data_IF_358120259964
#
_entry.id   IF_358120259964
#
_cell.length_a   1.000
_cell.length_b   1.000
_cell.length_c   1.000
_cell.angle_alpha   90.00
_cell.angle_beta   90.00
_cell.angle_gamma   90.00
#
_symmetry.space_group_name_H-M   'P 1'
#
loop_
_entity.id
_entity.type
_entity.pdbx_description
1 polymer ?
#
# COMPACT_ATOMS: atom_id res chain seq x y z
N UNK A 1 45.34 -61.15 -37.86
CA UNK A 1 44.84 -59.48 -36.98
C UNK A 1 43.83 -58.89 -37.73
N UNK A 2 43.37 -58.58 -36.55
CA UNK A 2 41.29 -57.84 -36.44
C UNK A 2 41.69 -56.67 -36.04
N UNK A 3 41.59 -55.92 -36.66
CA UNK A 3 41.44 -53.93 -36.01
C UNK A 3 40.27 -53.92 -35.48
N UNK A 4 40.34 -53.35 -34.64
CA UNK A 4 38.97 -53.01 -33.91
C UNK A 4 39.19 -51.35 -34.03
N UNK A 5 38.14 -51.14 -35.34
CA UNK A 5 37.63 -49.54 -34.83
C UNK A 5 36.99 -48.73 -33.46
N UNK A 6 37.37 -47.96 -32.68
CA UNK A 6 37.01 -47.12 -31.70
C UNK A 6 36.37 -46.11 -32.43
N UNK A 7 35.19 -45.96 -32.54
CA UNK A 7 33.93 -45.04 -32.85
C UNK A 7 34.09 -43.82 -31.45
N UNK A 8 34.43 -43.22 -31.27
CA UNK A 8 33.84 -42.43 -29.89
C UNK A 8 32.49 -41.37 -30.31
N UNK A 9 32.13 -41.68 -29.39
CA UNK A 9 30.39 -41.44 -28.77
C UNK A 9 30.22 -39.54 -28.44
N UNK A 10 30.13 -38.49 -29.45
CA UNK A 10 30.86 -37.51 -29.03
C UNK A 10 29.09 -37.08 -28.17
N UNK A 11 29.13 -37.03 -26.58
CA UNK A 11 28.16 -36.76 -25.68
C UNK A 11 28.08 -35.36 -26.03
N UNK A 12 26.47 -34.77 -26.55
CA UNK A 12 26.18 -33.47 -26.45
C UNK A 12 25.43 -32.96 -25.38
N UNK A 13 25.81 -32.35 -24.48
CA UNK A 13 25.54 -32.01 -23.67
C UNK A 13 24.57 -30.83 -23.79
N UNK A 14 23.36 -30.88 -23.86
CA UNK A 14 22.32 -29.44 -24.62
C UNK A 14 21.97 -28.98 -22.88
N UNK A 15 23.06 -27.60 -22.50
CA UNK A 15 22.03 -26.85 -21.58
C UNK A 15 20.94 -26.37 -21.51
N UNK A 16 20.10 -26.66 -21.15
CA UNK A 16 18.99 -26.14 -21.34
C UNK A 16 18.83 -24.76 -20.95
N UNK A 17 19.03 -23.68 -20.39
CA UNK A 17 19.28 -22.37 -20.24
C UNK A 17 17.64 -21.86 -19.35
N UNK A 18 16.93 -22.80 -18.46
CA UNK A 18 15.80 -22.13 -18.03
C UNK A 18 16.25 -21.01 -17.28
N UNK A 19 15.70 -19.85 -18.29
CA UNK A 19 15.60 -18.40 -18.35
C UNK A 19 14.74 -18.53 -16.52
N UNK A 20 15.20 -18.28 -15.45
CA UNK A 20 14.43 -17.85 -14.48
C UNK A 20 13.89 -16.12 -15.14
N UNK A 21 12.90 -16.22 -15.04
CA UNK A 21 12.20 -14.83 -15.49
C UNK A 21 11.91 -14.12 -13.59
N UNK A 22 12.79 -13.72 -12.93
CA UNK A 22 12.66 -12.79 -12.09
C UNK A 22 11.12 -11.58 -12.22
N UNK A 23 10.55 -12.32 -11.65
CA UNK A 23 9.38 -11.60 -11.41
C UNK A 23 9.69 -10.51 -10.70
N UNK A 24 9.84 -9.34 -11.34
CA UNK A 24 9.86 -7.92 -11.31
C UNK A 24 9.57 -7.64 -9.64
N UNK A 25 9.84 -7.61 -8.52
CA UNK A 25 9.62 -7.33 -7.60
C UNK A 25 9.60 -6.26 -7.24
N UNK A 26 8.14 -5.28 -7.81
CA UNK A 26 7.84 -4.09 -7.42
C UNK A 26 8.29 -3.95 -5.69
N UNK A 27 8.81 -2.39 -5.62
CA UNK A 27 8.97 -1.83 -4.27
C UNK A 27 8.03 -1.77 -3.58
N UNK A 28 7.53 -1.88 -2.31
CA UNK A 28 6.61 -1.16 -1.38
C UNK A 28 5.95 0.10 -1.86
N UNK A 29 7.04 1.21 -2.14
CA UNK A 29 6.73 2.11 -2.21
C UNK A 29 6.00 2.30 -3.62
N UNK A 30 6.73 1.77 -4.71
CA UNK A 30 6.38 1.59 -6.24
C UNK A 30 4.63 1.29 -6.29
N UNK A 31 4.21 -0.01 -5.86
CA UNK A 31 3.15 -0.77 -5.25
C UNK A 31 2.17 0.56 -4.82
N UNK A 32 2.42 1.72 -3.84
CA UNK A 32 1.77 2.52 -3.73
C UNK A 32 1.28 3.66 -4.56
N UNK A 33 2.37 3.93 -5.54
CA UNK A 33 2.27 5.17 -6.09
C UNK A 33 1.27 5.42 -7.50
N UNK A 34 0.56 6.38 -7.13
CA UNK A 34 -0.39 6.65 -7.93
C UNK A 34 -1.84 7.03 -7.14
N UNK A 35 -3.17 7.18 -8.03
CA UNK A 35 -4.13 7.34 -7.20
C UNK A 35 -5.02 6.37 -7.33
N UNK A 36 -5.89 6.18 -5.86
CA UNK A 36 -6.58 5.13 -5.50
C UNK A 36 -8.07 5.89 -5.39
N UNK A 37 -9.34 5.46 -5.71
CA UNK A 37 -10.29 5.54 -5.30
C UNK A 37 -11.10 5.08 -4.62
N UNK A 38 -12.11 5.02 -3.43
CA UNK A 38 -12.67 4.75 -2.42
C UNK A 38 -13.71 3.89 -3.33
N UNK A 39 -13.93 2.62 -2.98
CA UNK A 39 -14.67 1.63 -3.45
C UNK A 39 -16.28 1.70 -2.38
N UNK A 40 -16.77 2.87 -2.72
CA UNK A 40 -17.97 2.89 -0.83
C UNK A 40 -18.87 1.53 -1.24
N UNK A 41 -19.43 1.14 -1.80
CA UNK A 41 -19.98 -0.35 -1.77
C UNK A 41 -19.18 -1.47 -0.94
N UNK A 42 -17.78 -1.53 -1.21
CA UNK A 42 -17.31 -2.56 -0.77
C UNK A 42 -16.48 -2.25 0.39
N UNK A 43 -16.68 -1.32 1.15
CA UNK A 43 -16.10 -0.41 2.29
C UNK A 43 -16.96 -0.65 3.41
N UNK A 44 -16.76 -0.80 4.45
CA UNK A 44 -17.37 -0.74 5.79
C UNK A 44 -16.91 0.12 6.75
N UNK A 45 -18.06 0.90 7.57
CA UNK A 45 -17.41 2.04 8.89
C UNK A 45 -18.26 1.87 9.66
N UNK A 46 -17.54 1.71 10.75
CA UNK A 46 -18.68 1.78 11.93
C UNK A 46 -17.99 2.77 13.04
N UNK A 47 -18.67 3.49 13.92
CA UNK A 47 -20.55 3.41 13.43
C UNK A 47 -20.76 4.14 11.70
N UNK A 48 -20.18 4.46 10.89
CA UNK A 48 -20.71 5.09 9.94
C UNK A 48 -21.40 6.50 9.91
N UNK A 49 -21.66 7.54 9.50
CA UNK A 49 -22.03 6.75 7.95
C UNK A 49 -20.47 6.71 7.30
N UNK A 50 -20.17 6.14 6.03
CA UNK A 50 -19.39 6.32 5.19
C UNK A 50 -18.93 7.59 4.57
N UNK A 51 -17.81 8.15 3.60
CA UNK A 51 -17.94 9.55 3.17
C UNK A 51 -18.35 9.10 2.15
N UNK A 52 -19.06 9.80 1.21
CA UNK A 52 -19.67 9.94 0.17
C UNK A 52 -18.51 9.50 -1.09
N UNK A 53 -17.33 9.65 -1.35
CA UNK A 53 -16.40 9.76 -1.96
C UNK A 53 -14.78 10.03 -0.84
N UNK A 54 -13.35 9.24 -1.70
CA UNK A 54 -12.70 9.70 -1.29
C UNK A 54 -11.56 9.29 -2.38
N UNK A 55 -10.14 10.06 -2.91
CA UNK A 55 -9.50 10.02 -3.27
C UNK A 55 -7.86 10.27 -2.65
N UNK A 56 -6.93 9.04 -3.05
CA UNK A 56 -5.83 9.11 -2.62
C UNK A 56 -4.74 8.99 -3.33
N UNK A 57 -3.73 10.19 -3.61
CA UNK A 57 -2.71 10.13 -4.44
C UNK A 57 -1.49 9.95 -3.60
N UNK A 58 -0.58 9.64 -4.59
CA UNK A 58 0.48 9.33 -3.88
C UNK A 58 1.83 9.17 -4.92
N UNK A 59 2.16 10.22 -4.61
CA UNK A 59 3.60 10.51 -5.76
C UNK A 59 4.97 10.89 -4.79
N UNK A 60 5.90 10.43 -5.67
CA UNK A 60 7.02 10.27 -5.41
C UNK A 60 7.95 11.99 -4.98
N UNK A 61 7.95 12.07 -3.62
CA UNK A 61 8.57 13.22 -3.38
C UNK A 61 10.11 13.37 -3.25
N UNK A 62 10.72 14.58 -3.00
CA UNK A 62 11.87 14.97 -2.21
C UNK A 62 11.88 13.93 -0.65
N UNK A 63 11.61 13.41 -0.08
CA UNK A 63 11.48 13.23 1.10
C UNK A 63 10.88 11.59 1.15
N UNK A 64 10.51 11.00 0.10
CA UNK A 64 9.70 9.85 0.04
C UNK A 64 8.37 9.89 -0.61
N UNK A 65 7.23 9.27 -0.33
CA UNK A 65 6.09 9.28 -1.03
C UNK A 65 4.99 10.58 -0.37
N UNK A 66 4.94 11.60 -0.91
CA UNK A 66 3.96 12.79 -0.82
C UNK A 66 2.27 11.45 -1.02
N UNK A 67 1.71 11.71 0.46
CA UNK A 67 0.04 11.21 -0.04
C UNK A 67 -0.74 12.76 0.51
N UNK A 68 -1.77 12.52 -0.31
CA UNK A 68 -2.52 13.72 -0.29
C UNK A 68 -4.15 12.73 -0.27
N UNK A 69 -4.99 12.91 0.64
CA UNK A 69 -6.38 12.18 0.73
C UNK A 69 -7.41 13.25 0.67
N UNK A 70 -7.66 13.74 -0.27
CA UNK A 70 -9.02 14.07 -1.09
C UNK A 70 -10.76 13.34 -0.21
N UNK A 71 -11.70 13.82 0.74
CA UNK A 71 -12.49 13.16 1.35
C UNK A 71 -13.66 14.24 1.19
N UNK A 72 -14.78 13.46 0.72
CA UNK A 72 -15.87 14.12 0.17
C UNK A 72 -16.81 12.97 2.10
N UNK A 73 -16.94 14.24 2.91
CA UNK A 73 -17.93 13.48 3.93
C UNK A 73 -19.32 13.19 3.86
N UNK A 74 -20.32 12.41 4.33
CA UNK A 74 -21.24 12.56 4.37
C UNK A 74 -22.08 13.17 4.45
N UNK A 75 -22.18 14.53 5.03
CA UNK A 75 -22.75 15.94 5.13
C UNK A 75 -22.19 16.62 3.78
N UNK A 76 -21.71 16.03 3.07
CA UNK A 76 -21.17 16.89 1.90
C UNK A 76 -19.72 17.77 1.85
N UNK A 77 -19.13 18.26 3.31
CA UNK A 77 -17.64 18.50 3.67
C UNK A 77 -16.74 18.10 3.13
N UNK A 78 -15.69 18.95 2.68
CA UNK A 78 -14.83 18.37 1.98
C UNK A 78 -13.39 18.58 2.69
N UNK A 79 -12.67 17.62 2.72
CA UNK A 79 -11.42 17.49 3.50
C UNK A 79 -10.54 17.28 2.69
N UNK A 80 -8.86 17.99 2.78
CA UNK A 80 -7.96 17.51 1.93
C UNK A 80 -6.93 16.98 3.27
N UNK A 81 -6.39 16.17 3.13
CA UNK A 81 -5.19 15.44 4.31
C UNK A 81 -3.91 15.26 3.49
N UNK A 82 -2.75 15.61 4.08
CA UNK A 82 -1.55 15.56 3.09
C UNK A 82 -0.63 15.27 4.78
N UNK A 83 0.25 14.12 4.21
CA UNK A 83 1.25 13.72 5.20
C UNK A 83 2.36 13.05 3.88
N UNK A 84 3.41 12.50 4.77
CA UNK A 84 4.71 11.45 4.40
C UNK A 84 4.25 10.37 4.84
N UNK A 85 3.96 9.20 2.98
CA UNK A 85 3.13 7.98 3.40
C UNK A 85 4.34 7.38 3.47
N UNK A 86 5.23 6.99 3.76
CA UNK A 86 6.38 6.10 3.57
C UNK A 86 7.31 5.95 5.03
N UNK A 87 7.58 6.91 5.56
CA UNK A 87 8.19 7.22 6.67
C UNK A 87 8.15 6.12 8.12
N UNK A 88 9.10 5.60 8.44
CA UNK A 88 9.18 4.78 9.80
C UNK A 88 9.09 6.58 11.11
N UNK A 89 9.84 7.42 10.79
CA UNK A 89 9.69 8.32 11.49
C UNK A 89 8.15 9.13 12.01
N UNK A 90 7.85 9.81 12.84
CA UNK A 90 6.60 10.45 13.14
C UNK A 90 7.24 11.77 12.12
N UNK A 91 5.46 11.66 11.53
CA UNK A 91 5.77 13.19 10.66
C UNK A 91 4.38 13.80 10.92
N UNK A 92 4.32 15.09 10.61
CA UNK A 92 3.34 16.15 10.71
C UNK A 92 2.16 15.33 9.42
N UNK A 93 1.04 15.87 9.95
CA UNK A 93 -0.18 15.48 9.21
C UNK A 93 -0.71 17.03 9.27
N UNK A 94 -1.59 17.36 8.16
CA UNK A 94 -2.30 18.66 8.16
C UNK A 94 -3.50 18.73 7.41
N UNK A 95 -4.46 19.08 7.54
CA UNK A 95 -6.17 19.47 6.78
C UNK A 95 -6.99 18.63 7.74
N UNK A 96 -6.64 18.06 8.45
CA UNK A 96 -7.70 17.23 9.68
C UNK A 96 -7.01 17.44 11.04
N UNK A 97 -8.68 18.23 11.89
CA UNK A 97 -8.33 18.15 12.93
C UNK A 97 -8.60 17.05 14.32
N UNK A 98 -8.14 15.72 13.67
CA UNK A 98 -8.34 14.35 14.58
C UNK A 98 -7.18 14.23 14.89
N UNK A 99 -6.02 14.20 13.86
CA UNK A 99 -4.50 14.06 14.78
C UNK A 99 -3.95 14.94 13.82
N UNK A 100 -2.26 14.75 14.28
CA UNK A 100 -1.80 15.68 13.79
C UNK A 100 -0.60 15.16 13.16
N UNK A 101 -0.32 13.90 14.05
CA UNK A 101 0.93 13.20 12.96
C UNK A 101 0.83 12.03 12.73
N UNK A 102 1.51 11.26 12.05
CA UNK A 102 1.76 9.71 11.97
C UNK A 102 3.02 9.26 11.89
N UNK A 103 2.72 7.94 12.14
CA UNK A 103 4.48 7.35 11.61
C UNK A 103 3.71 5.36 11.48
N UNK A 104 4.74 5.51 10.05
CA UNK A 104 4.02 4.50 9.30
C UNK A 104 5.46 3.31 9.78
N UNK A 105 5.03 1.82 9.33
CA UNK A 105 5.98 1.02 9.74
C UNK A 105 5.80 0.29 8.27
N UNK A 106 6.51 -0.31 8.00
CA UNK A 106 6.71 -1.19 6.59
C UNK A 106 6.54 -3.08 7.35
N UNK A 107 5.59 -3.66 6.74
CA UNK A 107 5.45 -5.29 7.93
C UNK A 107 5.97 -5.77 6.92
N UNK A 108 5.78 -5.99 5.29
CA UNK A 108 6.28 -7.11 4.37
C UNK A 108 6.16 -5.88 3.02
N UNK A 109 6.28 -6.73 1.53
CA UNK A 109 6.08 -5.75 0.46
C UNK A 109 4.53 -4.73 0.43
N UNK A 110 4.07 -5.62 0.99
CA UNK A 110 2.26 -5.37 0.54
C UNK A 110 1.72 -4.84 1.83
N UNK A 111 2.06 -5.07 2.88
CA UNK A 111 1.24 -4.71 3.91
C UNK A 111 2.51 -3.51 4.75
N UNK A 112 1.29 -2.35 5.18
CA UNK A 112 2.13 -1.10 6.23
C UNK A 112 1.32 -1.03 7.03
N UNK A 113 1.89 -0.85 8.50
CA UNK A 113 1.11 -0.16 9.63
C UNK A 113 1.22 1.71 9.84
N UNK A 114 0.38 2.57 10.45
CA UNK A 114 0.33 3.51 10.51
C UNK A 114 0.21 3.69 12.02
N UNK A 115 0.38 4.75 12.71
CA UNK A 115 0.48 5.01 14.40
C UNK A 115 0.04 6.24 14.00
N UNK A 116 -1.68 6.92 14.68
CA UNK A 116 -1.87 7.96 14.54
C UNK A 116 -2.18 8.81 15.70
N UNK A 117 -1.33 9.94 16.08
CA UNK A 117 -1.36 10.53 17.00
C UNK A 117 -1.90 11.90 16.93
N UNK A 118 -2.42 12.67 18.09
CA UNK A 118 -3.16 13.96 18.46
C UNK A 118 -2.25 14.37 19.87
N UNK A 119 -1.39 15.41 20.24
CA UNK A 119 -1.04 16.44 20.83
C UNK A 119 -0.22 15.53 21.56
N UNK A 120 0.42 14.20 20.68
CA UNK A 120 1.49 13.20 21.38
C UNK A 120 0.36 11.99 22.08
N UNK A 121 -0.66 12.13 21.73
CA UNK A 121 -1.81 10.80 22.40
C UNK A 121 -1.95 9.93 20.89
N UNK A 122 -2.16 8.56 21.56
CA UNK A 122 -2.43 7.80 20.46
C UNK A 122 -3.96 7.68 20.19
N UNK A 123 -4.16 8.70 18.98
CA UNK A 123 -6.04 8.45 18.24
C UNK A 123 -6.01 7.40 17.55
N UNK A 124 -5.09 6.75 17.01
CA UNK A 124 -5.48 5.07 16.32
C UNK A 124 -4.29 4.60 15.65
N UNK A 125 -4.79 3.48 15.20
CA UNK A 125 -3.94 2.85 13.82
C UNK A 125 -4.71 2.22 12.89
N UNK A 126 -4.05 2.26 11.83
CA UNK A 126 -4.85 2.05 10.47
C UNK A 126 -3.04 0.60 9.97
N UNK A 127 -4.22 -0.21 9.28
CA UNK A 127 -3.08 -0.75 8.65
C UNK A 127 -3.36 -1.00 6.82
N UNK A 128 -2.76 -0.45 6.28
CA UNK A 128 -2.77 -0.66 4.68
C UNK A 128 -1.71 -1.76 4.07
N UNK A 129 -2.85 -2.44 3.29
CA UNK A 129 -2.90 -3.78 2.48
C UNK A 129 -2.96 -3.37 1.05
N UNK A 130 -1.76 -4.21 0.42
CA UNK A 130 -1.97 -3.34 -1.43
C UNK A 130 -2.21 -4.70 -1.67
N UNK A 131 -3.08 -5.23 -2.35
CA UNK A 131 -3.08 -6.29 -3.42
C UNK A 131 -2.39 -6.67 -4.39
N UNK A 132 -1.68 -8.26 -4.11
CA UNK A 132 -0.22 -8.57 -5.31
C UNK A 132 -0.66 -8.30 -6.72
N UNK A 133 -1.42 -7.97 -7.41
CA UNK A 133 -1.93 -7.32 -8.31
C UNK A 133 -1.65 -5.92 -8.31
N UNK A 134 -1.56 -5.01 -7.38
CA UNK A 134 -1.26 -3.45 -7.09
C UNK A 134 -2.59 -2.73 -8.00
N UNK A 135 -3.37 -3.70 -7.80
CA UNK A 135 -4.50 -2.60 -8.50
C UNK A 135 -5.92 -2.41 -7.10
N UNK A 136 -6.03 -3.24 -6.10
CA UNK A 136 -6.54 -3.09 -5.33
C UNK A 136 -5.86 -2.60 -3.90
N UNK A 137 -6.32 -2.45 -2.82
CA UNK A 137 -6.04 -1.42 -1.58
C UNK A 137 -6.75 -1.54 -0.69
N UNK A 138 -6.75 -2.20 0.85
CA UNK A 138 -7.24 -1.74 2.18
C UNK A 138 -6.81 -1.20 2.85
N UNK A 139 -7.35 -0.42 3.58
CA UNK A 139 -6.88 0.33 5.01
C UNK A 139 -8.15 -0.04 6.10
N UNK A 140 -7.33 -0.70 6.92
CA UNK A 140 -8.30 -0.57 8.47
C UNK A 140 -7.85 0.03 9.34
N UNK A 141 -8.43 0.82 9.29
CA UNK A 141 -8.51 2.15 10.79
C UNK A 141 -9.36 1.54 11.82
N UNK A 142 -8.92 1.24 12.98
CA UNK A 142 -8.89 1.43 14.82
C UNK A 142 -9.10 2.03 15.17
N UNK A 143 -10.00 2.60 16.38
CA UNK A 143 -9.81 4.18 17.27
C UNK A 143 -10.65 2.92 18.42
N UNK A 144 -9.98 1.98 19.51
CA UNK A 144 -9.56 1.58 20.49
C UNK A 144 -10.83 2.43 21.55
N UNK A 145 -10.34 3.65 21.62
CA UNK A 145 -11.45 4.66 22.60
C UNK A 145 -12.57 5.10 22.29
N UNK A 146 -12.71 4.86 21.18
CA UNK A 146 -14.94 5.04 20.27
C UNK A 146 -15.18 3.96 19.92
N UNK A 147 -14.74 2.56 19.97
CA UNK A 147 -14.95 1.67 19.30
C UNK A 147 -15.30 1.97 17.99
N UNK A 148 -14.67 2.56 16.82
CA UNK A 148 -14.10 2.54 15.62
C UNK A 148 -13.33 1.43 14.99
N UNK A 149 -14.47 1.09 13.88
CA UNK A 149 -13.40 0.10 12.82
C UNK A 149 -14.16 0.34 11.74
N UNK A 150 -13.44 0.83 10.92
CA UNK A 150 -12.97 0.97 9.30
C UNK A 150 -12.93 0.70 8.20
N UNK A 151 -13.18 -0.53 7.60
CA UNK A 151 -12.27 -1.40 6.34
C UNK A 151 -12.69 -0.43 4.90
N UNK A 152 -11.44 -0.04 4.73
CA UNK A 152 -11.78 1.38 3.90
C UNK A 152 -11.42 0.30 1.99
N UNK A 153 -11.98 0.10 1.24
CA UNK A 153 -11.71 -0.92 0.23
C UNK A 153 -11.13 0.17 -1.13
N UNK A 154 -9.93 0.12 -2.15
CA UNK A 154 -9.78 0.90 -3.31
C UNK A 154 -9.29 0.46 -4.26
N UNK A 155 -9.94 0.97 -5.49
CA UNK A 155 -9.27 0.84 -6.73
C UNK A 155 -8.23 1.62 -6.80
N UNK A 156 -6.89 1.28 -7.99
CA UNK A 156 -5.96 1.93 -8.68
C UNK A 156 -6.50 2.74 -9.42
N UNK A 157 -6.49 4.08 -10.03
CA UNK A 157 -7.47 4.85 -11.17
C UNK A 157 -5.98 3.96 -12.25
N UNK A 158 -6.44 3.43 -13.19
CA UNK A 158 -5.42 4.01 -14.69
C UNK A 158 -5.51 4.92 -15.34
#
# INVERSE_FOLDING_TARGET
MRARVLVPVLLVVVFLAVGNRALAQHSPEELLLGTWTLDVPASRYLPGPPPRAEVRSYTKGPNGVDGVIKRTQADGKVTTIEYLANSDQEHMVTGTPEYDAVKLRQIDPFTSEALLTHGGAVFGTATRIIGRDGKSMRIIFRRPDADVLNVAVYRKKE
#
